data_IF_631813567590
#
_entry.id   IF_631813567590
#
_cell.length_a   1.000
_cell.length_b   1.000
_cell.length_c   1.000
_cell.angle_alpha   90.00
_cell.angle_beta   90.00
_cell.angle_gamma   90.00
#
_symmetry.space_group_name_H-M   'P 1'
#
loop_
_entity.id
_entity.type
_entity.pdbx_description
1 polymer ?
#
# COMPACT_ATOMS: atom_id res chain seq x y z
N UNK A 1 -45.12 39.92 -28.61
CA UNK A 1 -43.65 39.75 -28.30
C UNK A 1 -43.13 38.95 -26.79
N UNK A 2 -44.75 38.52 -26.39
CA UNK A 2 -44.30 38.20 -24.98
C UNK A 2 -45.00 36.61 -24.66
N UNK A 3 -45.13 35.64 -25.47
CA UNK A 3 -45.57 34.14 -25.60
C UNK A 3 -44.58 33.51 -25.46
N UNK A 4 -43.85 34.10 -26.35
CA UNK A 4 -42.09 32.84 -26.12
C UNK A 4 -41.53 32.93 -25.09
N UNK A 5 -41.41 34.02 -24.29
CA UNK A 5 -40.75 33.90 -23.33
C UNK A 5 -41.15 33.17 -21.73
N UNK A 6 -42.78 33.06 -21.87
CA UNK A 6 -43.62 32.72 -20.76
C UNK A 6 -43.50 31.08 -20.51
N UNK A 7 -43.51 30.48 -21.99
CA UNK A 7 -43.52 29.31 -22.21
C UNK A 7 -42.44 28.85 -22.03
N UNK A 8 -41.06 29.36 -21.94
CA UNK A 8 -39.51 29.16 -21.92
C UNK A 8 -39.51 29.03 -20.62
N UNK A 9 -40.04 30.25 -19.69
CA UNK A 9 -39.80 29.94 -18.19
C UNK A 9 -41.04 29.09 -17.60
N UNK A 10 -41.51 28.52 -18.10
CA UNK A 10 -42.67 27.57 -17.74
C UNK A 10 -42.04 26.11 -17.56
N UNK A 11 -41.34 25.90 -19.00
CA UNK A 11 -40.76 24.80 -19.10
C UNK A 11 -39.67 23.91 -18.48
N UNK A 12 -38.53 25.23 -17.82
CA UNK A 12 -37.49 25.48 -17.20
C UNK A 12 -38.16 24.96 -15.72
N UNK A 13 -39.16 25.91 -15.28
CA UNK A 13 -39.72 25.50 -14.22
C UNK A 13 -40.47 24.22 -13.83
N UNK A 14 -40.48 23.53 -14.66
CA UNK A 14 -41.47 21.97 -15.14
C UNK A 14 -40.10 21.29 -14.77
N UNK A 15 -38.70 21.64 -15.24
CA UNK A 15 -37.75 20.94 -15.72
C UNK A 15 -36.94 20.78 -14.60
N UNK A 16 -36.99 21.74 -13.79
CA UNK A 16 -36.67 22.27 -12.50
C UNK A 16 -37.23 21.18 -11.25
N UNK A 17 -38.26 21.25 -11.57
CA UNK A 17 -39.32 20.37 -10.54
C UNK A 17 -38.81 19.05 -10.92
N UNK A 18 -38.92 19.21 -12.17
CA UNK A 18 -38.27 17.18 -11.88
C UNK A 18 -37.29 16.97 -11.28
N UNK A 19 -36.39 17.50 -11.80
CA UNK A 19 -34.81 16.81 -11.33
C UNK A 19 -34.64 17.25 -10.14
N UNK A 20 -35.54 18.43 -9.18
CA UNK A 20 -36.11 18.42 -7.77
C UNK A 20 -36.36 17.06 -7.31
N UNK A 21 -37.86 16.37 -7.73
CA UNK A 21 -38.44 15.11 -7.62
C UNK A 21 -36.89 14.34 -7.22
N UNK A 22 -36.80 13.91 -8.72
CA UNK A 22 -36.11 13.02 -8.65
C UNK A 22 -34.64 12.69 -8.05
N UNK A 23 -33.95 14.38 -7.51
CA UNK A 23 -32.96 14.29 -6.53
C UNK A 23 -32.90 13.88 -5.19
N UNK A 24 -34.34 14.25 -4.67
CA UNK A 24 -35.39 14.01 -3.49
C UNK A 24 -35.47 12.52 -3.56
N UNK A 25 -36.25 11.85 -4.47
CA UNK A 25 -35.97 10.85 -4.47
C UNK A 25 -34.77 9.63 -3.97
N UNK A 26 -33.74 10.27 -4.94
CA UNK A 26 -32.59 9.50 -5.44
C UNK A 26 -31.78 9.33 -4.33
N UNK A 27 -31.95 10.87 -3.27
CA UNK A 27 -31.70 10.53 -2.01
C UNK A 27 -32.17 10.06 -0.57
N UNK A 28 -33.23 9.80 -1.15
CA UNK A 28 -34.15 9.06 0.26
C UNK A 28 -34.02 7.32 -0.18
N UNK A 29 -33.66 7.09 -1.51
CA UNK A 29 -33.33 5.76 -2.02
C UNK A 29 -32.01 5.66 -1.16
N UNK A 30 -31.13 6.42 -1.25
CA UNK A 30 -29.75 6.47 -1.06
C UNK A 30 -29.85 6.09 0.63
N UNK A 31 -30.10 7.31 1.47
CA UNK A 31 -30.25 7.04 2.77
C UNK A 31 -31.08 5.49 3.54
N UNK A 32 -32.16 4.85 2.90
CA UNK A 32 -32.91 4.22 2.39
C UNK A 32 -31.68 3.02 2.67
N UNK A 33 -30.91 2.46 1.66
CA UNK A 33 -29.97 1.49 1.36
C UNK A 33 -28.94 1.67 2.20
N UNK A 34 -28.76 2.93 2.79
CA UNK A 34 -27.61 2.97 3.98
C UNK A 34 -28.07 2.81 5.40
N UNK A 35 -28.91 2.37 5.53
CA UNK A 35 -29.70 2.69 7.37
C UNK A 35 -30.23 1.28 7.17
N UNK A 36 -30.50 0.47 6.11
CA UNK A 36 -31.28 -0.66 5.71
C UNK A 36 -30.49 -1.99 5.41
N UNK A 37 -29.53 -1.94 5.18
CA UNK A 37 -28.08 -2.44 4.92
C UNK A 37 -28.09 -3.62 5.99
N UNK A 38 -28.17 -4.83 5.86
CA UNK A 38 -27.71 -5.92 6.99
C UNK A 38 -26.37 -5.72 7.20
N UNK A 39 -25.63 -5.84 8.51
CA UNK A 39 -24.15 -5.22 8.58
C UNK A 39 -23.78 -6.43 7.69
N UNK A 40 -22.38 -5.93 7.34
CA UNK A 40 -21.63 -7.19 6.06
C UNK A 40 -21.09 -8.46 6.98
N UNK A 41 -21.36 -9.77 6.78
CA UNK A 41 -20.85 -10.59 7.43
C UNK A 41 -19.49 -11.14 7.78
N UNK A 42 -18.54 -9.93 6.39
CA UNK A 42 -17.44 -10.39 6.83
C UNK A 42 -17.15 -8.35 7.24
N UNK A 43 -17.60 -7.90 7.87
CA UNK A 43 -17.07 -6.32 7.86
C UNK A 43 -15.84 -6.66 9.00
N UNK A 44 -16.09 -7.30 10.19
CA UNK A 44 -14.86 -7.79 11.00
C UNK A 44 -13.83 -8.28 9.98
N UNK A 45 -14.18 -9.18 9.82
CA UNK A 45 -12.59 -9.59 9.23
C UNK A 45 -12.04 -8.88 7.95
N UNK A 46 -12.78 -7.91 7.32
CA UNK A 46 -11.89 -6.97 6.87
C UNK A 46 -11.10 -5.93 7.01
N UNK A 47 -12.15 -5.44 8.35
CA UNK A 47 -11.35 -4.56 9.58
C UNK A 47 -10.18 -5.29 9.85
N UNK A 48 -10.02 -6.56 10.44
CA UNK A 48 -8.92 -7.20 10.68
C UNK A 48 -8.08 -7.03 9.75
N UNK A 49 -7.90 -7.45 8.73
CA UNK A 49 -7.22 -7.90 7.26
C UNK A 49 -6.81 -6.33 7.18
N UNK A 50 -7.70 -5.20 7.53
CA UNK A 50 -7.16 -3.72 7.23
C UNK A 50 -6.06 -3.79 7.95
N UNK A 51 -6.35 -3.84 9.67
CA UNK A 51 -5.07 -3.72 10.72
C UNK A 51 -4.00 -4.36 10.45
N UNK A 52 -3.95 -5.24 9.94
CA UNK A 52 -2.97 -6.56 10.10
C UNK A 52 -2.22 -6.07 8.09
N UNK A 53 -2.55 -5.64 7.53
CA UNK A 53 -1.96 -4.60 6.54
C UNK A 53 -1.35 -3.52 7.01
N UNK A 54 -1.80 -2.75 7.75
CA UNK A 54 -1.33 -1.43 8.51
C UNK A 54 0.04 -1.68 8.84
N UNK A 55 -0.06 -2.89 9.76
CA UNK A 55 0.54 -2.70 10.65
C UNK A 55 1.69 -3.46 9.54
N UNK A 56 1.09 -4.79 8.46
CA UNK A 56 2.52 -5.11 7.78
C UNK A 56 3.51 -3.90 7.11
N UNK A 57 2.75 -2.65 6.68
CA UNK A 57 3.08 -1.68 6.14
C UNK A 57 4.37 -1.24 6.92
N UNK A 58 3.47 -0.77 8.23
CA UNK A 58 4.58 0.10 9.09
C UNK A 58 5.85 -0.57 9.05
N UNK A 59 5.51 -2.04 9.39
CA UNK A 59 7.10 -2.71 9.74
C UNK A 59 7.67 -2.63 8.56
N UNK A 60 7.19 -3.02 7.38
CA UNK A 60 8.09 -2.76 6.31
C UNK A 60 8.49 -1.60 5.82
N UNK A 61 7.86 -1.03 5.97
CA UNK A 61 8.37 0.68 5.93
C UNK A 61 9.76 1.26 7.49
N UNK A 62 8.98 0.56 8.27
CA UNK A 62 10.80 0.69 9.06
C UNK A 62 11.85 -0.38 8.79
N UNK A 63 11.50 -1.24 8.51
CA UNK A 63 12.37 -2.54 7.89
C UNK A 63 13.61 -1.59 6.54
N UNK A 64 12.48 -0.97 5.49
CA UNK A 64 12.74 0.11 4.28
C UNK A 64 14.28 0.93 4.96
N UNK A 65 13.85 1.79 5.93
CA UNK A 65 14.06 2.94 6.00
C UNK A 65 15.16 2.96 7.07
N UNK A 66 15.20 1.81 7.69
CA UNK A 66 16.10 1.32 9.28
C UNK A 66 17.07 0.53 8.92
N UNK A 67 18.44 0.64 9.83
CA UNK A 67 19.24 -0.51 9.64
C UNK A 67 18.63 -1.09 10.64
N UNK A 68 19.15 -2.52 10.32
CA UNK A 68 19.36 -3.51 11.08
C UNK A 68 19.93 -4.93 11.22
N UNK A 69 20.02 -5.77 11.64
CA UNK A 69 20.35 -6.86 11.14
C UNK A 69 19.22 -8.04 10.81
N UNK A 70 19.97 -8.62 9.69
CA UNK A 70 19.24 -9.85 9.14
C UNK A 70 19.13 -11.65 9.69
N UNK A 71 20.97 -11.61 9.47
CA UNK A 71 21.24 -12.52 9.87
C UNK A 71 22.71 -11.87 10.99
N UNK A 72 22.51 -12.03 12.38
CA UNK A 72 23.60 -12.34 13.24
C UNK A 72 24.85 -13.05 13.12
N UNK A 73 24.27 -14.26 12.68
CA UNK A 73 25.31 -15.53 12.85
C UNK A 73 26.10 -15.45 11.60
N UNK A 74 25.74 -14.75 10.32
CA UNK A 74 26.49 -14.48 9.57
C UNK A 74 26.86 -12.97 9.08
N UNK A 75 26.76 -11.99 10.09
CA UNK A 75 26.76 -10.50 10.40
C UNK A 75 26.60 -9.82 8.68
N UNK A 76 25.10 -10.06 8.23
CA UNK A 76 24.45 -9.82 7.57
C UNK A 76 23.35 -8.53 7.58
N UNK A 77 23.46 -7.63 7.94
CA UNK A 77 22.78 -6.13 7.73
C UNK A 77 21.81 -5.60 6.84
N UNK A 78 20.82 -5.57 7.52
CA UNK A 78 19.60 -4.35 6.21
C UNK A 78 20.56 -2.82 6.56
N UNK A 79 20.10 -2.49 5.17
CA UNK A 79 20.84 -0.99 4.66
C UNK A 79 19.03 -0.23 4.36
N UNK A 80 19.17 1.04 5.15
CA UNK A 80 18.17 1.67 4.04
C UNK A 80 18.07 2.03 2.51
N UNK A 81 17.25 1.68 1.80
CA UNK A 81 17.35 1.72 0.37
C UNK A 81 17.68 3.25 -0.16
N UNK A 82 17.70 4.09 0.53
CA UNK A 82 18.60 5.12 0.42
C UNK A 82 19.56 5.25 0.24
N UNK A 83 20.28 4.33 1.22
CA UNK A 83 22.20 4.29 1.30
C UNK A 83 22.18 3.20 0.46
N UNK A 84 20.98 2.04 0.12
CA UNK A 84 22.08 0.79 -0.70
C UNK A 84 21.69 1.16 -2.18
N UNK A 85 20.93 2.33 -2.53
CA UNK A 85 20.92 3.11 -3.53
C UNK A 85 22.23 3.59 -4.18
N UNK A 86 22.34 4.54 -3.33
CA UNK A 86 23.92 5.27 -3.10
C UNK A 86 25.40 4.54 -3.32
N UNK A 87 25.36 3.48 -2.64
CA UNK A 87 26.15 2.99 -2.47
C UNK A 87 26.43 1.70 -3.76
N UNK A 88 25.19 1.28 -4.61
CA UNK A 88 25.34 0.55 -5.62
C UNK A 88 25.60 1.78 -6.84
N UNK A 89 25.43 2.63 -7.13
CA UNK A 89 25.73 3.38 -7.87
C UNK A 89 27.46 4.31 -8.01
N UNK A 90 28.07 4.02 -6.28
CA UNK A 90 29.29 4.16 -6.16
C UNK A 90 29.89 2.90 -6.28
N UNK A 91 29.73 1.51 -6.37
CA UNK A 91 30.62 0.51 -6.52
C UNK A 91 30.30 -0.15 -8.03
N UNK A 92 29.05 0.15 -8.79
CA UNK A 92 29.51 0.19 -9.93
C UNK A 92 30.22 1.19 -10.77
N UNK A 93 30.16 2.24 -10.55
CA UNK A 93 31.47 3.24 -11.51
C UNK A 93 32.49 2.08 -12.05
N UNK A 94 32.77 1.12 -11.23
CA UNK A 94 33.40 0.18 -12.44
C UNK A 94 32.82 -1.30 -12.02
N UNK A 95 32.34 -1.59 -13.28
CA UNK A 95 31.16 -2.71 -13.46
C UNK A 95 32.03 -3.43 -12.78
N UNK A 96 32.97 -3.80 -13.54
CA UNK A 96 33.67 -5.39 -13.06
C UNK A 96 34.00 -5.88 -11.35
N UNK A 97 34.55 -4.75 -11.34
CA UNK A 97 34.88 -4.42 -9.58
C UNK A 97 33.70 -4.55 -8.48
N UNK A 98 32.41 -3.67 -9.07
CA UNK A 98 31.23 -3.58 -8.57
C UNK A 98 30.69 -5.56 -8.67
N UNK A 99 30.96 -5.90 -9.74
CA UNK A 99 30.30 -6.87 -9.76
C UNK A 99 31.19 -8.29 -8.97
N UNK A 100 32.36 -8.41 -8.51
CA UNK A 100 33.42 -9.49 -8.22
C UNK A 100 32.92 -8.81 -6.53
N UNK A 101 32.65 -7.77 -5.86
CA UNK A 101 32.33 -7.33 -4.98
C UNK A 101 31.04 -7.93 -4.54
N UNK A 102 29.88 -7.71 -4.85
CA UNK A 102 29.49 -8.44 -4.98
C UNK A 102 29.03 -10.06 -4.60
N UNK A 103 29.69 -10.10 -6.11
CA UNK A 103 29.54 -12.29 -5.67
C UNK A 103 30.61 -12.31 -4.55
N UNK A 104 32.01 -11.89 -4.13
CA UNK A 104 32.49 -12.38 -2.82
C UNK A 104 31.50 -12.08 -1.55
N UNK A 105 30.59 -11.27 -1.69
CA UNK A 105 29.59 -10.51 -0.65
C UNK A 105 28.42 -12.12 -0.40
N UNK A 106 28.44 -12.05 -1.42
CA UNK A 106 27.12 -13.24 -1.60
C UNK A 106 27.52 -14.64 -1.23
N UNK A 107 28.94 -15.00 -1.33
CA UNK A 107 29.68 -16.24 -1.35
C UNK A 107 29.96 -16.51 0.13
N UNK A 108 30.19 -15.29 1.00
CA UNK A 108 30.10 -15.02 2.53
C UNK A 108 28.80 -15.20 3.07
N UNK A 109 27.98 -14.44 2.56
CA UNK A 109 26.37 -14.78 3.20
C UNK A 109 25.86 -15.99 3.12
N UNK A 110 26.17 -17.03 1.67
CA UNK A 110 25.74 -18.00 1.69
C UNK A 110 26.31 -19.37 2.19
N UNK A 111 27.96 -19.03 2.69
CA UNK A 111 28.35 -20.54 3.33
C UNK A 111 27.93 -20.55 4.14
N UNK A 112 27.91 -21.89 4.54
CA UNK A 112 27.79 -23.10 5.43
C UNK A 112 28.23 -22.63 6.75
N UNK A 113 27.74 -22.51 7.31
CA UNK A 113 28.17 -22.27 9.17
C UNK A 113 28.71 -23.18 9.44
N UNK A 114 30.09 -23.28 9.91
CA UNK A 114 30.91 -24.10 10.99
C UNK A 114 29.81 -25.07 12.00
N UNK A 115 29.93 -26.15 11.81
CA UNK A 115 28.92 -26.91 12.52
C UNK A 115 29.67 -27.14 14.20
N UNK A 116 28.39 -27.10 15.07
CA UNK A 116 28.97 -26.59 16.35
C UNK A 116 29.76 -27.89 17.20
N UNK A 117 30.50 -27.93 17.62
CA UNK A 117 31.29 -28.93 17.91
C UNK A 117 30.31 -30.17 19.00
N UNK A 118 29.99 -31.18 17.93
CA UNK A 118 29.52 -32.09 19.01
C UNK A 118 29.86 -32.73 20.20
N UNK A 119 28.92 -32.16 21.17
CA UNK A 119 29.77 -32.39 22.69
C UNK A 119 29.41 -33.41 23.22
N UNK A 120 28.98 -34.85 22.44
CA UNK A 120 28.70 -35.81 22.54
C UNK A 120 29.72 -37.28 21.86
N UNK A 121 30.73 -37.04 21.05
CA UNK A 121 31.74 -37.40 20.58
C UNK A 121 33.02 -37.87 21.17
#
# INVERSE_FOLDING_TARGET
MSDWTTNKTRRLAAIAGMVGALCVMGLMTWLMVKYTQPPPLTAQRAAERAKALAEMNAQNREALTTYGYVDPARDVVRLPIARAMELAVQNFKNPSAGRSNLISRVERATARLPEKPNIFE
#
